data_IF_366381980785
#
_entry.id   IF_366381980785
#
_cell.length_a   1.000
_cell.length_b   1.000
_cell.length_c   1.000
_cell.angle_alpha   90.00
_cell.angle_beta   90.00
_cell.angle_gamma   90.00
#
_symmetry.space_group_name_H-M   'P 1'
#
loop_
_entity.id
_entity.type
_entity.pdbx_description
1 polymer ?
#
# COMPACT_ATOMS: atom_id res chain seq x y z
N UNK A 1 6.17 1.76 16.17
CA UNK A 1 5.20 0.54 15.52
C UNK A 1 3.86 0.64 15.86
N UNK A 2 4.32 0.20 17.52
CA UNK A 2 3.07 -0.47 18.17
C UNK A 2 2.40 0.67 18.36
N UNK A 3 2.30 1.97 18.52
CA UNK A 3 1.17 3.08 19.10
C UNK A 3 0.57 2.76 18.01
N UNK A 4 1.22 3.26 16.41
CA UNK A 4 0.69 3.44 15.22
C UNK A 4 -0.20 2.40 15.00
N UNK A 5 -0.10 1.13 15.35
CA UNK A 5 -0.85 -0.08 15.13
C UNK A 5 -2.46 0.48 16.10
N UNK A 6 -2.07 0.49 17.03
CA UNK A 6 -3.37 0.51 17.80
C UNK A 6 -4.11 2.01 17.69
N UNK A 7 -3.36 2.80 17.44
CA UNK A 7 -4.01 3.88 16.93
C UNK A 7 -4.94 3.82 15.29
N UNK A 8 -4.23 2.94 14.52
CA UNK A 8 -5.08 2.32 13.42
C UNK A 8 -6.26 1.51 13.94
N UNK A 9 -6.31 0.88 14.86
CA UNK A 9 -7.20 -0.16 15.45
C UNK A 9 -8.21 0.23 15.84
N UNK A 10 -7.86 1.44 16.48
CA UNK A 10 -8.52 2.62 17.34
C UNK A 10 -9.76 2.96 16.68
N UNK A 11 -9.05 3.64 15.32
CA UNK A 11 -9.44 4.40 13.96
C UNK A 11 -10.43 3.27 13.61
N UNK A 12 -10.62 1.84 13.52
CA UNK A 12 -10.98 0.78 12.36
C UNK A 12 -12.21 0.29 13.25
N UNK A 13 -11.55 0.61 14.93
CA UNK A 13 -13.18 -0.23 15.73
C UNK A 13 -13.89 0.86 16.19
N UNK A 14 -13.89 1.89 16.10
CA UNK A 14 -14.71 2.85 16.08
C UNK A 14 -16.46 2.79 15.41
N UNK A 15 -15.26 2.56 13.89
CA UNK A 15 -16.83 2.18 12.47
C UNK A 15 -17.06 0.57 12.74
N UNK A 16 -16.47 -0.07 13.55
CA UNK A 16 -16.46 -1.42 13.59
C UNK A 16 -16.53 -2.12 12.53
N UNK A 17 -15.25 -2.23 11.58
CA UNK A 17 -14.46 -2.52 10.06
C UNK A 17 -13.82 -4.07 10.49
N UNK A 18 -14.79 -4.83 9.90
CA UNK A 18 -14.03 -6.20 9.78
C UNK A 18 -13.36 -6.58 8.69
N UNK A 19 -12.92 -5.73 7.54
CA UNK A 19 -12.51 -5.97 6.32
C UNK A 19 -11.89 -4.57 6.23
N UNK A 20 -10.78 -5.15 5.59
CA UNK A 20 -10.05 -3.76 4.76
C UNK A 20 -9.00 -3.88 3.30
N UNK A 21 -8.65 -3.50 3.12
CA UNK A 21 -7.98 -2.91 1.71
C UNK A 21 -6.61 -2.18 2.59
N UNK A 22 -5.30 -3.30 1.77
CA UNK A 22 -4.60 -2.35 2.23
C UNK A 22 -3.70 -2.21 0.67
N UNK A 23 -3.01 -1.12 0.48
CA UNK A 23 -1.55 -0.93 -0.61
C UNK A 23 -0.04 -1.46 -0.68
N UNK A 24 -0.15 -1.47 -1.45
CA UNK A 24 1.62 -1.77 -0.99
C UNK A 24 2.31 -0.68 -0.35
N UNK A 25 3.64 -0.99 0.71
CA UNK A 25 3.97 -0.20 1.15
C UNK A 25 5.05 -0.68 2.68
N UNK A 26 6.17 -0.12 2.18
CA UNK A 26 7.29 -0.48 3.16
C UNK A 26 7.12 0.00 4.47
N UNK A 27 6.59 0.95 4.22
CA UNK A 27 6.22 1.77 5.42
C UNK A 27 5.55 0.95 6.43
N UNK A 28 4.15 0.32 6.03
CA UNK A 28 3.11 -0.67 6.68
C UNK A 28 4.16 -1.61 6.83
N UNK A 29 4.42 -2.33 6.18
CA UNK A 29 5.32 -3.70 6.28
C UNK A 29 6.40 -3.32 7.31
N UNK A 30 6.77 -2.34 7.61
CA UNK A 30 7.73 -2.23 8.50
C UNK A 30 7.35 -2.15 10.14
N UNK A 31 5.91 -1.94 10.16
CA UNK A 31 5.38 -1.89 11.99
C UNK A 31 4.72 -3.06 11.69
N UNK A 32 4.61 -4.12 11.01
CA UNK A 32 4.28 -5.37 10.87
C UNK A 32 2.24 -5.26 11.16
N UNK A 33 2.03 -4.01 10.63
CA UNK A 33 0.40 -3.76 11.14
C UNK A 33 -0.66 -5.29 10.03
N UNK A 34 0.07 -6.29 9.69
CA UNK A 34 -1.19 -6.90 8.73
C UNK A 34 -1.05 -8.24 9.64
N UNK A 35 0.01 -8.68 10.68
CA UNK A 35 -0.42 -9.66 11.50
C UNK A 35 -1.05 -8.88 12.80
N UNK A 36 -0.73 -7.87 13.38
CA UNK A 36 -1.40 -7.32 14.23
C UNK A 36 -2.94 -6.99 13.91
N UNK A 37 -2.99 -6.73 12.83
CA UNK A 37 -4.42 -6.45 12.38
C UNK A 37 -5.42 -7.48 12.40
N UNK A 38 -4.77 -8.82 11.72
CA UNK A 38 -5.45 -10.43 11.96
C UNK A 38 -5.23 -10.92 13.45
N UNK A 39 -4.65 -10.36 14.31
CA UNK A 39 -4.74 -10.94 15.44
C UNK A 39 -5.79 -10.15 16.19
N UNK A 40 -6.20 -9.04 15.87
CA UNK A 40 -7.59 -8.45 16.27
C UNK A 40 -8.81 -8.73 15.60
N UNK A 41 -8.78 -9.59 15.00
CA UNK A 41 -9.72 -10.36 13.95
C UNK A 41 -10.32 -9.34 12.64
N UNK A 42 -9.57 -8.71 12.04
CA UNK A 42 -9.76 -7.59 11.10
C UNK A 42 -9.26 -8.29 9.97
N UNK A 43 -10.22 -8.80 8.97
CA UNK A 43 -9.71 -9.24 7.48
C UNK A 43 -8.68 -8.17 6.47
N UNK A 44 -7.71 -8.13 6.58
CA UNK A 44 -6.60 -7.38 5.48
C UNK A 44 -6.02 -8.22 4.00
N UNK A 45 -6.77 -6.99 2.86
CA UNK A 45 -6.76 -7.95 1.68
C UNK A 45 -5.64 -6.76 1.01
N UNK A 46 -4.32 -7.44 0.14
CA UNK A 46 -3.78 -6.65 -0.51
C UNK A 46 -4.20 -6.52 -1.59
N UNK A 47 -3.68 -5.18 -2.23
CA UNK A 47 -4.31 -4.85 -3.69
C UNK A 47 -2.90 -4.96 -4.61
N UNK A 48 -1.82 -5.20 -4.33
CA UNK A 48 -0.83 -5.22 -5.45
C UNK A 48 -0.88 -6.56 -5.85
N UNK A 49 -0.82 -7.27 -6.84
CA UNK A 49 -1.13 -8.57 -6.74
C UNK A 49 0.33 -9.49 -6.44
N UNK A 50 1.17 -8.90 -6.44
CA UNK A 50 2.82 -9.82 -5.94
C UNK A 50 2.44 -10.31 -4.42
N UNK A 51 1.90 -8.76 -3.65
CA UNK A 51 1.60 -8.97 -2.21
C UNK A 51 0.58 -9.74 -1.40
N UNK A 52 -0.32 -10.10 -2.70
CA UNK A 52 -1.57 -10.66 -2.93
C UNK A 52 -1.34 -12.44 -2.65
N UNK A 53 -0.48 -12.34 -3.81
CA UNK A 53 0.03 -14.26 -4.09
C UNK A 53 0.76 -14.83 -2.68
N UNK A 54 1.75 -13.69 -2.38
CA UNK A 54 2.59 -13.65 -1.18
C UNK A 54 1.34 -13.94 0.35
N UNK A 55 0.20 -12.94 0.50
CA UNK A 55 -0.38 -13.00 1.36
C UNK A 55 -1.19 -14.55 1.09
N UNK A 56 -1.79 -14.56 0.12
CA UNK A 56 -2.28 -16.57 -0.20
C UNK A 56 -1.42 -17.71 0.49
N UNK A 57 -0.06 -17.49 0.50
CA UNK A 57 1.05 -18.52 0.93
C UNK A 57 1.08 -18.20 2.06
N UNK A 58 0.78 -17.16 3.00
CA UNK A 58 1.11 -16.71 4.41
C UNK A 58 2.27 -16.40 4.41
N UNK A 59 3.09 -16.07 3.42
CA UNK A 59 4.50 -15.48 3.42
C UNK A 59 5.17 -14.03 3.27
N UNK A 60 5.62 -13.43 4.09
CA UNK A 60 6.19 -11.95 3.66
C UNK A 60 7.08 -11.76 2.33
N UNK A 61 6.50 -10.79 1.82
CA UNK A 61 7.49 -10.09 0.40
C UNK A 61 8.75 -10.70 -0.19
N UNK A 62 8.73 -11.23 -0.81
CA UNK A 62 10.45 -11.77 -1.14
C UNK A 62 11.43 -10.57 -0.81
N UNK A 63 10.83 -9.40 -1.93
CA UNK A 63 11.87 -8.05 -1.99
C UNK A 63 10.76 -6.79 -2.47
N UNK A 64 11.51 -5.69 -2.09
CA UNK A 64 10.11 -4.50 -1.80
C UNK A 64 9.93 -4.51 -3.24
N UNK A 65 10.42 -4.38 -4.02
CA UNK A 65 9.80 -4.38 -5.77
C UNK A 65 9.35 -5.65 -6.11
N UNK A 66 9.36 -6.69 -5.89
CA UNK A 66 9.06 -7.41 -6.62
C UNK A 66 9.06 -8.79 -5.74
N UNK A 67 8.02 -8.37 -5.04
CA UNK A 67 6.92 -9.66 -3.82
C UNK A 67 7.10 -11.05 -3.81
N UNK A 68 6.68 -11.72 -4.96
CA UNK A 68 6.37 -12.73 -5.66
C UNK A 68 7.48 -13.60 -6.55
N UNK A 69 8.56 -13.10 -6.64
CA UNK A 69 9.84 -13.07 -7.51
C UNK A 69 10.68 -14.58 -7.59
N UNK A 70 10.58 -14.79 -6.31
CA UNK A 70 10.57 -16.36 -6.00
C UNK A 70 9.76 -17.37 -6.14
N UNK A 71 8.32 -17.60 -6.74
CA UNK A 71 7.59 -18.13 -7.14
C UNK A 71 7.17 -18.12 -8.89
N UNK A 72 7.54 -20.19 -8.96
CA UNK A 72 7.18 -20.42 -10.38
C UNK A 72 5.70 -19.71 -11.37
N UNK A 73 5.21 -19.58 -11.94
CA UNK A 73 4.22 -19.99 -12.45
C UNK A 73 3.82 -21.10 -12.26
N UNK A 74 4.11 -22.27 -12.16
CA UNK A 74 3.38 -23.41 -11.38
C UNK A 74 3.02 -23.25 -10.24
N UNK A 75 3.65 -22.91 -9.20
CA UNK A 75 3.12 -23.20 -7.95
C UNK A 75 2.09 -22.06 -7.88
N UNK A 76 2.39 -20.86 -8.51
CA UNK A 76 0.83 -19.64 -8.32
C UNK A 76 -0.26 -20.10 -8.80
N UNK A 77 -0.28 -20.98 -10.05
CA UNK A 77 -1.49 -21.83 -10.30
C UNK A 77 -1.59 -23.26 -9.78
N UNK A 78 -1.05 -24.07 -9.03
CA UNK A 78 -1.35 -25.11 -7.76
C UNK A 78 -1.71 -24.46 -6.94
N UNK A 79 -1.41 -22.95 -6.06
CA UNK A 79 -1.96 -22.49 -5.13
C UNK A 79 -3.57 -21.75 -5.44
N UNK A 80 -3.84 -21.35 -6.87
CA UNK A 80 -4.84 -20.69 -6.71
C UNK A 80 -5.80 -21.71 -7.33
N UNK A 81 -5.39 -23.33 -7.70
CA UNK A 81 -6.07 -24.38 -8.16
C UNK A 81 -6.61 -25.06 -6.85
N UNK A 82 -5.77 -25.21 -5.77
CA UNK A 82 -6.12 -25.34 -4.16
C UNK A 82 -7.07 -24.57 -3.39
N UNK A 83 -6.81 -23.22 -3.89
CA UNK A 83 -7.39 -22.59 -3.12
C UNK A 83 -9.13 -21.51 -3.90
N UNK A 84 -8.98 -21.88 -4.98
CA UNK A 84 -10.46 -21.42 -5.91
C UNK A 84 -10.82 -22.22 -6.84
N UNK A 85 -10.43 -23.06 -6.86
CA UNK A 85 -10.48 -24.49 -7.72
C UNK A 85 -10.63 -24.25 -9.25
N UNK A 86 -9.38 -23.50 -9.62
CA UNK A 86 -8.89 -22.63 -11.18
C UNK A 86 -8.56 -24.34 -11.62
N UNK A 87 -8.31 -24.32 -12.95
CA UNK A 87 -7.82 -25.09 -13.95
C UNK A 87 -5.99 -25.05 -13.53
N UNK A 88 -5.12 -26.19 -13.46
CA UNK A 88 -3.92 -25.86 -12.89
C UNK A 88 -3.06 -25.18 -14.31
N UNK A 89 -3.53 -25.99 -15.41
CA UNK A 89 -2.96 -25.20 -16.81
C UNK A 89 -3.10 -23.27 -17.44
N UNK A 90 -3.19 -23.10 -16.44
CA UNK A 90 -3.45 -21.49 -16.86
C UNK A 90 -2.05 -20.58 -17.20
N UNK A 91 -1.89 -20.23 -17.67
CA UNK A 91 -0.34 -19.23 -18.18
C UNK A 91 -0.53 -18.05 -17.67
N UNK A 92 0.78 -17.39 -17.23
CA UNK A 92 0.74 -16.00 -16.37
C UNK A 92 -0.37 -15.41 -16.61
N UNK A 93 -1.00 -14.92 -17.79
CA UNK A 93 -1.75 -13.91 -18.63
C UNK A 93 -3.23 -14.01 -17.93
N UNK A 94 -3.70 -15.66 -17.61
CA UNK A 94 -4.81 -16.01 -17.13
C UNK A 94 -4.56 -15.65 -15.27
N UNK A 95 -3.75 -16.00 -15.15
CA UNK A 95 -3.39 -15.92 -13.72
C UNK A 95 -3.44 -14.72 -13.12
N UNK A 96 -2.68 -13.58 -14.04
CA UNK A 96 -3.13 -12.37 -13.82
C UNK A 96 -4.09 -11.68 -14.19
N UNK A 97 -5.00 -12.43 -14.73
CA UNK A 97 -6.80 -11.85 -14.85
C UNK A 97 -7.25 -12.43 -14.22
N UNK A 98 -7.22 -13.36 -13.81
CA UNK A 98 -8.17 -13.92 -12.52
C UNK A 98 -7.70 -13.45 -11.22
N UNK A 99 -6.44 -13.01 -10.87
CA UNK A 99 -6.71 -12.29 -9.96
C UNK A 99 -6.79 -10.76 -9.58
N UNK A 100 -6.34 -10.61 -10.94
CA UNK A 100 -7.34 -8.94 -10.89
C UNK A 100 -9.12 -8.89 -10.78
N UNK A 101 -9.42 -10.21 -11.51
CA UNK A 101 -11.03 -10.12 -11.11
C UNK A 101 -11.36 -10.42 -9.47
N UNK A 102 -10.20 -11.15 -8.96
CA UNK A 102 -10.41 -11.16 -7.35
C UNK A 102 -10.58 -10.33 -6.40
N UNK A 103 -9.35 -9.52 -7.11
CA UNK A 103 -8.89 -8.23 -6.37
C UNK A 103 -10.20 -6.85 -6.36
N UNK A 104 -10.77 -6.83 -7.65
CA UNK A 104 -11.95 -6.20 -8.35
C UNK A 104 -12.93 -6.35 -7.05
N UNK A 105 -13.29 -7.75 -6.85
CA UNK A 105 -14.61 -8.24 -6.16
C UNK A 105 -14.11 -6.97 -4.35
N UNK A 106 -12.88 -7.57 -4.07
CA UNK A 106 -12.98 -7.36 -3.06
C UNK A 106 -12.74 -5.28 -2.76
N UNK A 107 -12.25 -5.08 -3.76
CA UNK A 107 -11.85 -3.32 -3.77
C UNK A 107 -13.73 -2.38 -4.37
N UNK A 108 -14.50 -3.56 -4.70
CA UNK A 108 -15.46 -2.80 -5.41
C UNK A 108 -16.33 -2.27 -4.14
N UNK A 109 -16.27 -2.44 -2.79
CA UNK A 109 -17.21 -1.98 -1.45
C UNK A 109 -16.30 -2.27 0.11
N UNK A 110 -14.86 -1.44 -0.50
CA UNK A 110 -13.90 -1.46 1.03
C UNK A 110 -14.72 -0.66 2.28
N UNK A 111 -14.81 -1.26 2.99
CA UNK A 111 -15.19 -0.91 4.87
C UNK A 111 -14.15 0.12 4.64
N UNK A 112 -12.25 -0.14 4.74
CA UNK A 112 -12.23 1.00 4.84
C UNK A 112 -10.44 0.31 3.96
N UNK A 113 -9.36 1.79 3.78
CA UNK A 113 -8.56 1.41 2.70
C UNK A 113 -6.96 2.01 3.81
N UNK A 114 -6.24 1.47 3.41
CA UNK A 114 -4.73 1.98 4.36
C UNK A 114 -3.82 2.18 3.26
N UNK A 115 -3.19 2.90 3.08
CA UNK A 115 -2.50 2.93 2.26
C UNK A 115 -0.82 4.09 2.48
N UNK A 116 0.23 3.30 2.20
CA UNK A 116 0.99 4.25 2.19
C UNK A 116 1.62 5.73 1.51
N UNK A 117 2.69 6.57 1.83
CA UNK A 117 2.59 7.88 0.48
C UNK A 117 4.28 7.85 0.31
N UNK A 118 4.06 8.38 -1.55
CA UNK A 118 5.48 8.27 -1.66
C UNK A 118 6.00 9.79 -1.15
N UNK A 119 5.47 10.84 -1.43
CA UNK A 119 5.81 12.41 -0.67
C UNK A 119 4.41 12.86 0.47
N UNK A 120 4.60 13.90 0.99
CA UNK A 120 3.94 14.73 2.06
C UNK A 120 4.21 16.01 1.71
N UNK A 121 3.36 16.95 1.31
CA UNK A 121 3.76 18.35 0.86
C UNK A 121 3.60 18.87 1.88
N UNK A 122 4.00 19.77 2.57
CA UNK A 122 3.91 20.56 4.17
C UNK A 122 2.98 21.91 3.74
N UNK A 123 3.75 22.08 2.94
CA UNK A 123 2.91 23.68 2.49
C UNK A 123 1.46 23.49 2.07
N UNK A 124 0.79 22.92 1.79
CA UNK A 124 -0.44 22.31 0.83
C UNK A 124 -1.01 21.29 1.68
N UNK A 125 -0.61 20.50 2.34
CA UNK A 125 -1.11 19.16 2.99
C UNK A 125 -1.64 18.05 1.87
N UNK A 126 -0.42 18.49 1.12
CA UNK A 126 -1.54 17.29 -0.13
C UNK A 126 -0.11 16.25 -0.01
N UNK A 127 -1.10 15.20 -0.22
CA UNK A 127 -0.74 13.75 -0.20
C UNK A 127 -0.30 13.25 -1.44
N UNK A 128 0.68 12.60 -1.86
CA UNK A 128 1.25 12.16 -3.07
C UNK A 128 1.53 10.17 -3.11
N UNK A 129 0.57 9.72 -4.28
CA UNK A 129 0.91 8.47 -4.38
C UNK A 129 1.02 8.07 -5.66
N UNK A 130 2.06 7.15 -6.05
CA UNK A 130 2.03 6.71 -7.02
C UNK A 130 2.09 5.40 -7.33
N UNK A 131 1.57 5.00 -8.19
CA UNK A 131 0.98 3.45 -8.86
C UNK A 131 1.47 3.12 -10.32
N UNK A 132 0.97 2.06 -10.68
CA UNK A 132 0.52 1.56 -11.73
C UNK A 132 -0.32 0.52 -12.79
N UNK A 133 -0.75 0.05 -11.58
CA UNK A 133 -1.84 -0.52 -11.90
C UNK A 133 -3.31 -0.16 -11.37
N UNK A 134 -3.22 0.87 -11.17
CA UNK A 134 -4.33 1.62 -11.00
C UNK A 134 -5.36 1.28 -9.98
N UNK A 135 -4.96 0.38 -8.90
CA UNK A 135 -5.65 0.09 -7.45
C UNK A 135 -5.70 0.60 -6.38
N UNK A 136 -4.80 1.79 -6.31
CA UNK A 136 -4.78 3.02 -5.43
C UNK A 136 -6.01 3.84 -5.25
N UNK A 137 -5.69 4.31 -6.46
CA UNK A 137 -6.64 5.59 -6.95
C UNK A 137 -8.35 4.66 -6.90
N UNK A 138 -8.70 3.30 -7.56
CA UNK A 138 -9.83 2.82 -7.27
C UNK A 138 -10.17 2.59 -5.76
N UNK A 139 -9.09 2.20 -4.87
CA UNK A 139 -10.02 2.17 -3.18
C UNK A 139 -10.02 3.07 -2.41
N UNK A 140 -9.31 4.37 -2.83
CA UNK A 140 -9.20 5.18 -2.10
C UNK A 140 -10.95 5.95 -2.56
N UNK A 141 -10.88 5.86 -3.80
CA UNK A 141 -11.89 6.43 -4.34
C UNK A 141 -14.01 6.19 -3.91
N UNK A 142 -13.98 4.58 -3.12
CA UNK A 142 -14.60 4.07 -2.91
C UNK A 142 -14.78 3.73 -1.11
N UNK A 143 -13.46 3.83 -0.68
CA UNK A 143 -13.85 3.50 0.99
C UNK A 143 -14.14 4.78 1.61
N UNK A 144 -14.81 4.30 2.54
CA UNK A 144 -15.35 5.84 3.21
C UNK A 144 -14.51 5.92 4.95
N UNK A 145 -13.66 4.84 4.60
CA UNK A 145 -12.33 5.26 5.88
C UNK A 145 -11.00 5.38 4.76
N UNK A 146 -10.00 6.20 4.96
CA UNK A 146 -8.99 6.41 4.84
C UNK A 146 -7.81 6.26 5.17
N UNK A 147 -7.11 5.50 5.62
CA UNK A 147 -5.97 5.74 6.32
C UNK A 147 -4.33 6.35 5.78
N UNK A 148 -4.22 6.82 5.80
CA UNK A 148 -2.48 7.10 5.16
C UNK A 148 -1.27 6.80 6.28
N UNK A 149 -0.22 6.13 5.93
CA UNK A 149 0.67 5.73 6.78
C UNK A 149 1.94 6.04 6.26
N UNK A 150 2.38 7.16 6.71
CA UNK A 150 3.80 7.73 5.79
C UNK A 150 4.92 8.11 7.03
N UNK A 151 5.66 7.35 6.85
CA UNK A 151 7.23 7.86 7.10
C UNK A 151 7.25 9.53 7.21
N UNK A 152 8.11 10.40 8.17
CA UNK A 152 8.53 11.75 8.34
C UNK A 152 9.78 11.91 6.88
N UNK A 153 10.26 11.20 6.74
CA UNK A 153 11.03 11.60 5.46
C UNK A 153 10.32 11.62 4.25
N UNK A 154 9.82 11.45 3.97
CA UNK A 154 8.43 11.61 2.76
C UNK A 154 8.09 12.78 3.00
N UNK A 155 8.59 13.98 3.69
CA UNK A 155 7.90 15.13 4.00
C UNK A 155 8.67 16.09 3.29
N UNK A 156 7.94 16.40 2.40
CA UNK A 156 8.78 18.22 1.76
C UNK A 156 7.97 18.95 1.34
N UNK A 157 8.68 19.97 1.26
CA UNK A 157 8.88 21.57 1.65
C UNK A 157 7.31 22.23 0.65
N UNK A 158 7.43 22.19 -1.01
CA UNK A 158 6.81 22.46 -1.67
C UNK A 158 6.36 21.62 -3.19
N UNK A 159 5.22 21.43 -3.81
CA UNK A 159 4.64 20.82 -4.56
C UNK A 159 5.88 21.00 -5.73
N UNK A 160 6.55 22.05 -6.36
CA UNK A 160 7.43 22.01 -7.35
C UNK A 160 8.47 21.54 -6.94
N UNK A 161 8.88 20.51 -5.89
CA UNK A 161 9.47 20.13 -5.62
C UNK A 161 9.57 18.43 -6.61
N UNK A 162 8.46 18.34 -6.59
CA UNK A 162 7.77 17.22 -7.37
C UNK A 162 7.75 17.04 -8.73
N UNK A 163 8.53 18.07 -9.21
CA UNK A 163 8.94 18.38 -10.52
C UNK A 163 10.00 17.64 -10.92
N UNK A 164 11.15 16.73 -10.06
CA UNK A 164 12.35 16.38 -9.99
C UNK A 164 11.81 15.20 -8.99
N UNK A 165 11.54 14.69 -8.39
CA UNK A 165 11.35 14.22 -7.40
C UNK A 165 10.43 12.51 -7.87
N UNK A 166 9.19 12.95 -8.80
CA UNK A 166 8.53 12.39 -9.73
C UNK A 166 8.85 11.22 -11.08
N UNK A 167 9.77 12.00 -11.69
CA UNK A 167 10.56 11.63 -12.68
C UNK A 167 11.76 11.07 -12.06
N UNK A 168 12.59 11.06 -10.76
CA UNK A 168 13.50 10.49 -10.35
C UNK A 168 13.08 9.10 -9.85
N UNK A 169 12.15 9.00 -9.03
CA UNK A 169 11.07 7.52 -8.77
C UNK A 169 11.47 7.01 -9.62
N UNK A 170 10.72 7.35 -10.52
CA UNK A 170 9.94 6.52 -11.83
C UNK A 170 11.39 5.78 -12.89
N UNK A 171 12.56 6.19 -13.09
CA UNK A 171 13.49 6.30 -13.38
C UNK A 171 14.30 5.41 -12.73
N UNK A 172 14.02 5.06 -11.55
CA UNK A 172 14.86 4.21 -11.17
C UNK A 172 14.21 2.65 -10.52
N UNK A 173 12.72 2.73 -11.18
CA UNK A 173 12.09 1.20 -11.26
C UNK A 173 12.72 0.67 -11.99
N UNK A 174 12.64 -0.80 -12.20
CA UNK A 174 13.09 -1.99 -12.96
C UNK A 174 12.20 -1.82 -14.39
N UNK A 175 12.96 -1.95 -15.27
CA UNK A 175 11.67 -2.58 -16.11
C UNK A 175 10.61 -1.29 -16.80
N UNK A 176 10.56 0.11 -16.29
CA UNK A 176 9.24 0.99 -16.60
C UNK A 176 10.04 1.97 -17.29
N UNK A 177 8.97 2.08 -18.27
CA UNK A 177 9.27 3.76 -19.33
C UNK A 177 7.98 4.43 -17.98
N UNK A 178 8.74 5.64 -18.23
CA UNK A 178 8.11 6.80 -17.59
C UNK A 178 6.38 7.26 -17.29
N UNK A 179 5.70 5.74 -17.01
CA UNK A 179 4.18 6.09 -17.36
C UNK A 179 3.52 5.57 -15.44
N UNK A 180 4.20 6.50 -14.56
CA UNK A 180 3.12 6.25 -13.11
C UNK A 180 2.17 7.26 -13.26
N UNK A 181 1.10 6.34 -12.77
CA UNK A 181 0.18 7.12 -12.22
C UNK A 181 0.49 8.02 -10.95
N UNK A 182 -0.13 9.12 -10.70
CA UNK A 182 -0.01 10.00 -9.74
C UNK A 182 -1.37 10.59 -9.20
N UNK A 183 -1.18 10.24 -7.81
CA UNK A 183 -2.46 10.48 -7.68
C UNK A 183 -2.53 12.21 -6.34
N UNK A 184 -2.93 12.79 -6.18
CA UNK A 184 -2.68 14.08 -5.62
C UNK A 184 -3.91 14.14 -4.41
N UNK A 185 -4.06 14.20 -3.09
CA UNK A 185 -4.80 13.94 -2.17
C UNK A 185 -4.93 15.26 -1.69
N UNK A 186 -5.66 15.96 -1.23
CA UNK A 186 -5.53 16.83 -0.62
C UNK A 186 -6.77 17.33 0.34
N UNK A 187 -7.36 16.38 0.35
CA UNK A 187 -8.57 16.05 1.62
C UNK A 187 -9.29 15.25 0.88
N UNK A 188 -10.87 14.66 2.21
CA UNK A 188 -11.57 13.66 1.66
C UNK A 188 -12.41 13.82 0.67
N UNK A 189 -13.09 12.79 0.32
CA UNK A 189 -13.56 12.86 -0.63
C UNK A 189 -14.90 12.71 -0.54
N UNK A 190 -16.28 13.13 -1.11
CA UNK A 190 -17.26 13.04 -0.77
C UNK A 190 -17.97 11.55 -1.86
N UNK A 191 -18.20 10.91 -0.74
CA UNK A 191 -18.82 9.17 -1.67
C UNK A 191 -20.39 9.03 -1.22
N UNK A 192 -21.08 8.72 -2.29
CA UNK A 192 -22.57 8.89 -1.83
C UNK A 192 -23.35 9.91 -1.10
N UNK A 193 -23.12 11.01 -0.88
CA UNK A 193 -23.46 11.91 -0.10
C UNK A 193 -22.65 11.95 1.46
N UNK A 194 -22.07 11.65 1.42
CA UNK A 194 -21.13 11.24 3.00
C UNK A 194 -19.98 11.49 2.96
N UNK A 195 -19.04 12.24 3.39
CA UNK A 195 -17.38 13.01 3.67
C UNK A 195 -16.48 11.44 3.96
N UNK A 196 -15.99 11.28 3.06
CA UNK A 196 -14.84 10.20 3.65
C UNK A 196 -14.12 10.76 4.82
N UNK A 197 -13.78 9.77 5.74
CA UNK A 197 -12.57 9.81 6.55
C UNK A 197 -11.38 9.59 6.47
N UNK A 198 -10.82 10.53 6.10
CA UNK A 198 -9.17 10.79 5.68
C UNK A 198 -8.43 11.21 7.35
N UNK A 199 -7.54 10.11 7.35
CA UNK A 199 -6.58 10.05 8.55
C UNK A 199 -5.22 10.07 8.13
N UNK A 200 -4.43 10.77 8.38
CA UNK A 200 -2.48 10.81 8.26
C UNK A 200 -2.44 10.63 9.49
N UNK A 201 -1.15 9.19 9.33
CA UNK A 201 -0.36 8.41 10.60
C UNK A 201 1.11 8.79 10.11
N UNK A 202 1.81 10.06 11.00
CA UNK A 202 3.17 10.08 10.39
C UNK A 202 3.80 9.47 11.38
N UNK A 203 4.87 8.48 10.81
CA UNK A 203 5.85 7.57 11.93
C UNK A 203 7.18 8.46 11.38
N UNK A 204 7.68 8.33 13.21
CA UNK A 204 9.04 9.01 12.70
C UNK A 204 9.85 7.60 12.70
N UNK A 205 9.90 6.38 13.38
CA UNK A 205 10.54 5.08 13.29
C UNK A 205 11.67 5.43 13.53
N UNK A 206 12.18 5.88 14.46
CA UNK A 206 13.57 6.47 15.14
C UNK A 206 14.62 7.18 13.74
N UNK A 207 13.75 7.62 12.78
CA UNK A 207 14.41 8.42 11.65
C UNK A 207 15.41 9.59 12.04
N UNK A 208 14.60 10.24 13.07
CA UNK A 208 15.28 11.50 13.97
C UNK A 208 16.34 11.07 14.29
N UNK A 209 16.65 9.87 15.33
CA UNK A 209 17.71 9.44 16.01
C UNK A 209 18.56 9.11 15.23
N UNK A 210 18.72 8.39 13.80
CA UNK A 210 19.36 7.43 12.80
C UNK A 210 19.85 8.93 12.14
N UNK A 211 19.43 10.51 11.94
CA UNK A 211 19.65 11.30 11.52
C UNK A 211 20.71 12.06 11.75
N UNK A 212 20.78 12.08 13.36
CA UNK A 212 21.60 12.14 14.22
C UNK A 212 22.94 11.98 14.30
N UNK A 213 23.62 10.23 14.05
CA UNK A 213 24.51 9.82 13.38
C UNK A 213 25.27 9.66 12.48
N UNK A 214 26.24 10.51 12.19
CA UNK A 214 26.84 10.69 10.95
C UNK A 214 26.99 9.52 9.64
N UNK A 215 27.26 8.14 10.12
CA UNK A 215 27.35 6.97 9.57
C UNK A 215 26.30 6.30 9.02
N UNK A 216 25.12 6.39 9.92
CA UNK A 216 23.57 5.78 9.84
C UNK A 216 23.09 6.69 8.36
N UNK A 217 23.57 8.06 9.03
CA UNK A 217 22.23 9.12 8.03
C UNK A 217 23.22 9.28 6.41
N UNK A 218 23.91 8.76 5.89
CA UNK A 218 24.84 8.41 4.69
C UNK A 218 24.28 7.28 4.16
N UNK A 219 23.74 6.33 5.11
CA UNK A 219 23.11 4.79 4.54
C UNK A 219 21.79 5.15 4.67
N UNK A 220 21.02 6.05 4.83
CA UNK A 220 19.67 6.42 4.54
C UNK A 220 19.69 7.55 3.19
N UNK A 221 21.15 8.09 2.87
CA UNK A 221 21.07 8.75 1.72
C UNK A 221 21.42 7.93 0.65
N UNK A 222 21.75 6.49 1.03
CA UNK A 222 21.41 5.85 -0.47
C UNK A 222 20.20 5.71 -1.01
#
# INVERSE_FOLDING_TARGET
ADDANQMIYDILSQDRVKRIIKTKSSTIEEIGLIPYLEMKKIKVTETNIGDFICQLYNQVPYNIVHSADNKTNSQIADLYSDKFGIKQNCNPKQLTLYTKQLLKEEMSNPSAVITGANFLVSNSGTIVLTENEGNILKSCSFAPIHIVVASINKLITSIDELSVLLPLSSFYEPNRNISSLYTFINGPVEIEGQLQKLYLILLNNNITEILEKEIQRDILSC
#
